data_IF_389728474959
#
_entry.id   IF_389728474959
#
_cell.length_a   1.000
_cell.length_b   1.000
_cell.length_c   1.000
_cell.angle_alpha   90.00
_cell.angle_beta   90.00
_cell.angle_gamma   90.00
#
_symmetry.space_group_name_H-M   'P 1'
#
loop_
_entity.id
_entity.type
_entity.pdbx_description
1 polymer ?
#
# COMPACT_ATOMS: atom_id res chain seq x y z
N UNK A 1 -9.69 17.32 20.95
CA UNK A 1 -8.82 17.93 19.94
C UNK A 1 -9.80 19.37 19.75
N UNK A 2 -9.40 20.58 19.50
CA UNK A 2 -9.58 21.79 19.59
C UNK A 2 -10.14 21.60 17.76
N UNK A 3 -11.39 22.63 17.82
CA UNK A 3 -11.81 22.85 16.27
C UNK A 3 -11.07 23.70 15.34
N UNK A 4 -9.86 23.97 15.66
CA UNK A 4 -8.50 24.57 15.10
C UNK A 4 -7.91 23.42 14.57
N UNK A 5 -7.46 22.59 15.52
CA UNK A 5 -6.85 21.21 15.14
C UNK A 5 -7.28 20.93 13.78
N UNK A 6 -8.74 20.09 14.27
CA UNK A 6 -9.22 19.29 13.67
C UNK A 6 -9.31 19.66 11.98
N UNK A 7 -9.78 21.24 11.89
CA UNK A 7 -9.78 21.83 10.37
C UNK A 7 -7.94 21.82 10.02
N UNK A 8 -7.10 21.94 10.80
CA UNK A 8 -6.22 22.33 10.42
C UNK A 8 -5.69 21.27 9.36
N UNK A 9 -6.09 19.53 10.60
CA UNK A 9 -5.45 18.24 9.80
C UNK A 9 -6.53 17.90 8.87
N UNK A 10 -7.58 18.35 8.67
CA UNK A 10 -8.33 17.91 7.50
C UNK A 10 -7.81 18.81 6.25
N UNK A 11 -7.53 19.77 6.30
CA UNK A 11 -6.67 20.26 5.52
C UNK A 11 -5.39 19.94 4.29
N UNK A 12 -4.67 19.47 5.78
CA UNK A 12 -3.57 18.87 5.60
C UNK A 12 -3.94 17.36 4.32
N UNK A 13 -4.72 16.77 5.15
CA UNK A 13 -5.03 15.46 4.58
C UNK A 13 -5.74 15.82 2.96
N UNK A 14 -6.41 16.98 2.88
CA UNK A 14 -7.30 17.20 1.46
C UNK A 14 -5.63 17.46 0.34
N UNK A 15 -4.62 18.18 0.83
CA UNK A 15 -3.43 18.51 0.12
C UNK A 15 -3.13 17.19 -0.21
N UNK A 16 -2.72 16.01 0.64
CA UNK A 16 -2.36 15.26 0.35
C UNK A 16 -3.22 14.00 -0.62
N UNK A 17 -4.60 14.19 -0.36
CA UNK A 17 -5.60 13.06 -1.37
C UNK A 17 -5.46 13.76 -2.91
N UNK A 18 -5.65 15.19 -3.23
CA UNK A 18 -5.34 16.11 -4.20
C UNK A 18 -3.92 15.54 -4.78
N UNK A 19 -2.97 16.01 -3.73
CA UNK A 19 -1.23 15.61 -4.95
C UNK A 19 -1.27 13.80 -4.90
N UNK A 20 -1.45 13.36 -3.92
CA UNK A 20 -1.82 11.74 -4.75
C UNK A 20 -2.93 11.10 -5.55
N UNK A 21 -3.83 11.71 -5.86
CA UNK A 21 -4.34 11.78 -7.38
C UNK A 21 -4.06 12.08 -8.50
N UNK A 22 -2.99 13.49 -8.65
CA UNK A 22 -2.24 14.01 -9.25
C UNK A 22 -1.16 12.76 -9.84
N UNK A 23 -0.45 12.73 -8.99
CA UNK A 23 0.68 11.57 -8.83
C UNK A 23 0.21 10.07 -9.29
N UNK A 24 -0.63 9.71 -9.08
CA UNK A 24 -1.20 8.07 -9.54
C UNK A 24 -1.27 8.68 -10.84
N UNK A 25 -1.81 9.92 -11.66
CA UNK A 25 -2.47 10.02 -12.99
C UNK A 25 -1.07 10.67 -13.72
N UNK A 26 -0.29 11.42 -12.98
CA UNK A 26 0.52 12.13 -14.19
C UNK A 26 1.86 12.03 -13.42
N UNK A 27 2.11 11.64 -12.88
CA UNK A 27 3.57 11.18 -12.03
C UNK A 27 4.07 12.33 -10.81
N UNK A 28 5.41 11.94 -10.20
CA UNK A 28 5.72 13.48 -9.74
C UNK A 28 6.59 14.46 -10.52
N UNK A 29 7.12 13.94 -11.48
CA UNK A 29 7.90 14.96 -12.25
C UNK A 29 7.29 16.12 -12.50
N UNK A 30 6.04 15.86 -13.19
CA UNK A 30 4.95 16.36 -14.10
C UNK A 30 3.98 17.24 -13.35
N UNK A 31 3.52 16.86 -11.86
CA UNK A 31 3.26 17.51 -10.96
C UNK A 31 3.28 18.72 -10.22
N UNK A 32 3.06 19.95 -10.57
CA UNK A 32 3.79 21.36 -10.15
C UNK A 32 2.78 21.30 -8.71
N UNK A 33 3.35 22.40 -7.91
CA UNK A 33 2.70 23.07 -6.66
C UNK A 33 1.86 23.84 -6.90
N UNK A 34 1.83 24.23 -8.10
CA UNK A 34 0.34 25.11 -8.55
C UNK A 34 -0.59 23.95 -9.17
N UNK A 35 -0.67 23.29 -9.78
CA UNK A 35 -1.45 21.72 -9.94
C UNK A 35 -1.81 21.34 -8.54
N UNK A 36 -1.07 21.32 -7.86
CA UNK A 36 -1.68 20.66 -6.56
C UNK A 36 -2.51 21.81 -5.69
N UNK A 37 -2.12 23.38 -5.43
CA UNK A 37 -3.04 23.78 -5.06
C UNK A 37 -4.19 24.40 -5.67
N UNK A 38 -4.42 24.15 -6.52
CA UNK A 38 -5.74 24.16 -7.94
C UNK A 38 -6.29 22.94 -7.43
N UNK A 39 -5.95 21.88 -7.46
CA UNK A 39 -6.76 20.47 -7.39
C UNK A 39 -6.98 20.58 -5.85
N UNK A 40 -6.27 20.72 -4.59
CA UNK A 40 -6.52 20.88 -3.18
C UNK A 40 -8.05 22.43 -2.94
N UNK A 41 -7.64 23.12 -3.50
CA UNK A 41 -8.51 24.20 -3.48
C UNK A 41 -7.60 25.07 -2.22
N UNK A 42 -6.90 25.08 -2.20
CA UNK A 42 -5.74 25.99 -1.68
C UNK A 42 -4.80 27.15 -2.48
N UNK A 43 -4.38 28.11 -1.86
CA UNK A 43 -2.86 28.57 -2.44
C UNK A 43 -1.59 27.96 -2.13
N UNK A 44 -0.57 28.58 -2.98
CA UNK A 44 0.65 27.76 -2.64
C UNK A 44 1.44 28.23 -1.42
N UNK A 45 1.15 29.35 -1.13
CA UNK A 45 1.30 29.50 0.22
C UNK A 45 1.03 28.10 1.21
N UNK A 46 -0.11 28.18 1.29
CA UNK A 46 -0.68 27.01 1.99
C UNK A 46 -0.46 25.86 2.24
N UNK A 47 0.30 25.16 0.92
CA UNK A 47 1.08 24.42 1.08
C UNK A 47 1.95 24.38 1.74
N UNK A 48 2.65 25.49 1.45
CA UNK A 48 4.31 25.81 2.30
C UNK A 48 4.13 25.70 3.20
N UNK A 49 2.87 26.41 4.16
CA UNK A 49 2.63 25.90 5.10
C UNK A 49 2.70 24.44 6.26
N UNK A 50 1.96 23.78 5.22
CA UNK A 50 1.87 22.68 5.80
C UNK A 50 3.20 21.22 5.66
N UNK A 51 4.34 22.10 4.45
CA UNK A 51 5.06 21.18 4.01
C UNK A 51 5.93 22.05 3.02
N UNK A 52 7.03 21.88 3.53
CA UNK A 52 8.49 23.16 3.55
C UNK A 52 8.93 22.59 2.48
N UNK A 53 8.78 21.74 1.36
CA UNK A 53 8.72 21.91 -0.21
C UNK A 53 8.26 20.71 -0.56
N UNK A 54 8.09 20.32 -1.91
CA UNK A 54 7.65 19.69 -2.89
C UNK A 54 8.73 18.11 -2.36
N UNK A 55 9.50 17.46 -2.04
CA UNK A 55 10.05 16.59 -2.21
C UNK A 55 9.80 16.06 -0.58
N UNK A 56 9.15 16.96 0.91
CA UNK A 56 8.68 16.96 1.67
C UNK A 56 7.14 16.33 2.07
N UNK A 57 6.71 16.97 1.00
CA UNK A 57 5.30 17.00 0.30
C UNK A 57 5.39 15.27 -0.08
N UNK A 58 5.91 15.06 -1.00
CA UNK A 58 6.17 14.03 -1.71
C UNK A 58 5.97 12.19 -0.85
N UNK A 59 7.29 12.84 -0.01
CA UNK A 59 7.26 11.98 1.48
C UNK A 59 5.99 11.35 1.83
N UNK A 60 5.30 12.73 2.40
CA UNK A 60 4.04 13.06 3.42
C UNK A 60 2.60 12.07 2.51
N UNK A 61 2.98 11.99 1.06
CA UNK A 61 1.94 11.60 -0.01
C UNK A 61 2.04 10.17 0.28
N UNK A 62 3.35 9.73 0.37
CA UNK A 62 4.01 8.31 0.27
C UNK A 62 3.24 7.67 1.51
N UNK A 63 3.66 8.37 2.67
CA UNK A 63 3.16 7.47 3.78
C UNK A 63 1.41 7.82 3.90
N UNK A 64 1.01 8.46 3.45
CA UNK A 64 -0.52 8.92 3.60
C UNK A 64 -0.91 7.42 2.16
N UNK A 65 -0.53 7.29 1.29
CA UNK A 65 -0.70 6.29 0.56
C UNK A 65 -0.63 4.72 1.49
N UNK A 66 0.42 4.95 1.94
CA UNK A 66 0.86 3.13 2.32
C UNK A 66 0.12 3.36 3.89
N UNK A 67 -0.59 4.28 4.67
CA UNK A 67 -1.71 3.97 5.31
C UNK A 67 -3.35 3.53 5.17
N UNK A 68 -3.04 4.39 3.85
CA UNK A 68 -4.73 4.15 3.08
C UNK A 68 -4.95 2.52 2.63
N UNK A 69 -3.46 2.07 1.96
CA UNK A 69 -3.85 1.04 1.27
C UNK A 69 -3.14 -0.43 2.85
N UNK A 70 -2.89 0.06 4.01
CA UNK A 70 -2.92 -1.05 4.80
C UNK A 70 -3.85 -0.94 5.27
N UNK A 71 -5.14 0.14 5.49
CA UNK A 71 -6.38 0.23 6.21
C UNK A 71 -7.48 -0.34 5.23
N UNK A 72 -7.08 0.01 4.26
CA UNK A 72 -8.21 -1.24 3.57
C UNK A 72 -8.07 -2.55 3.12
N UNK A 73 -6.83 -3.04 3.67
CA UNK A 73 -6.15 -4.33 3.35
C UNK A 73 -6.82 -5.07 4.59
N UNK A 74 -6.34 -4.41 6.17
CA UNK A 74 -7.25 -4.49 7.23
C UNK A 74 -8.54 -4.78 7.10
N UNK A 75 -9.35 -3.71 6.33
CA UNK A 75 -11.01 -3.73 6.49
C UNK A 75 -11.46 -5.27 5.53
N UNK A 76 -10.53 -5.73 4.31
CA UNK A 76 -10.67 -7.27 4.05
C UNK A 76 -10.31 -7.93 4.95
N UNK A 77 -9.09 -7.79 5.55
CA UNK A 77 -8.79 -9.21 6.34
C UNK A 77 -9.76 -9.24 7.34
N UNK A 78 -10.13 -8.23 8.23
CA UNK A 78 -11.01 -8.46 9.40
C UNK A 78 -12.50 -8.33 8.88
N UNK A 79 -13.20 -8.26 7.63
CA UNK A 79 -14.15 -8.37 7.06
C UNK A 79 -14.77 -9.56 7.79
N UNK A 80 -16.50 -9.66 7.84
CA UNK A 80 -17.64 -11.26 7.57
C UNK A 80 -17.15 -12.01 6.81
N UNK A 81 -16.10 -11.48 5.68
CA UNK A 81 -16.36 -12.48 4.22
C UNK A 81 -15.77 -13.82 4.27
N UNK A 82 -16.11 -14.83 3.37
CA UNK A 82 -15.07 -16.06 3.91
C UNK A 82 -15.00 -16.13 3.20
N UNK A 83 -13.33 -16.94 3.56
CA UNK A 83 -11.63 -16.33 3.51
C UNK A 83 -11.60 -16.64 1.71
N UNK A 84 -12.19 -17.27 1.14
CA UNK A 84 -12.09 -17.10 -0.64
C UNK A 84 -12.40 -15.73 -0.97
N UNK A 85 -13.47 -15.19 -0.62
CA UNK A 85 -13.72 -13.75 -0.64
C UNK A 85 -13.24 -12.54 -0.26
N UNK A 86 -12.14 -12.94 0.62
CA UNK A 86 -11.59 -12.08 0.90
C UNK A 86 -9.98 -12.14 0.24
N UNK A 87 -9.92 -13.51 -0.36
CA UNK A 87 -9.02 -13.59 -1.17
C UNK A 87 -9.06 -13.15 -2.13
N UNK A 88 -10.01 -13.30 -3.09
CA UNK A 88 -10.59 -12.90 -4.44
C UNK A 88 -10.88 -10.83 -4.65
N UNK A 89 -10.81 -10.35 -3.30
CA UNK A 89 -10.82 -9.21 -3.49
C UNK A 89 -9.71 -8.60 -3.25
N UNK A 90 -8.56 -9.05 -2.04
CA UNK A 90 -7.29 -8.90 -2.14
C UNK A 90 -6.48 -8.45 -3.57
N UNK A 91 -6.62 -10.16 -4.97
CA UNK A 91 -5.76 -10.04 -5.86
C UNK A 91 -6.60 -9.06 -6.20
N UNK A 92 -8.06 -8.83 -6.63
CA UNK A 92 -8.93 -7.52 -7.18
C UNK A 92 -8.14 -6.28 -6.89
N UNK A 93 -8.13 -5.62 -5.52
CA UNK A 93 -7.22 -4.44 -5.40
C UNK A 93 -5.86 -4.36 -5.67
N UNK A 94 -5.53 -5.83 -5.75
CA UNK A 94 -3.44 -5.71 -6.12
C UNK A 94 -3.69 -5.21 -7.63
N UNK A 95 -5.39 -6.01 -8.62
CA UNK A 95 -4.89 -5.57 -9.85
C UNK A 95 -5.23 -4.48 -10.25
N UNK A 96 -6.48 -3.60 -9.42
CA UNK A 96 -6.94 -2.30 -9.70
C UNK A 96 -5.55 -1.20 -9.55
N UNK A 97 -4.87 -1.45 -8.16
CA UNK A 97 -3.89 -0.41 -8.02
C UNK A 97 -2.38 -0.90 -9.30
N UNK A 98 -2.72 -1.76 -10.04
CA UNK A 98 -1.04 -2.12 -10.73
C UNK A 98 -1.72 -1.15 -11.94
N UNK A 99 -3.25 -1.46 -12.33
CA UNK A 99 -3.44 -0.57 -13.36
C UNK A 99 -3.37 1.14 -13.10
N UNK A 100 -3.50 1.59 -12.10
CA UNK A 100 -4.46 2.44 -12.16
C UNK A 100 -2.51 3.76 -11.57
N UNK A 101 -1.81 2.59 -10.84
CA UNK A 101 -0.84 3.34 -10.22
C UNK A 101 -0.01 3.76 -11.69
N UNK A 102 0.60 5.01 -11.32
CA UNK A 102 1.73 5.99 -12.44
C UNK A 102 3.11 5.14 -12.30
N UNK A 103 4.26 4.74 -13.17
CA UNK A 103 5.49 3.98 -12.94
C UNK A 103 6.06 5.07 -12.16
N UNK A 104 6.49 6.15 -12.43
CA UNK A 104 7.00 6.97 -11.60
C UNK A 104 7.08 6.85 -10.07
N UNK A 105 5.48 6.66 -9.65
CA UNK A 105 5.16 6.40 -8.37
C UNK A 105 5.27 5.55 -8.06
N UNK A 106 4.95 4.45 -8.81
CA UNK A 106 5.50 3.13 -8.52
C UNK A 106 6.88 2.83 -7.95
N UNK A 107 7.82 3.46 -8.77
CA UNK A 107 9.28 3.36 -8.88
C UNK A 107 10.19 4.56 -7.68
N UNK A 108 9.51 5.22 -7.31
CA UNK A 108 9.44 6.40 -6.37
C UNK A 108 8.82 5.10 -4.88
N UNK A 109 7.81 4.92 -4.91
CA UNK A 109 7.87 3.91 -3.60
C UNK A 109 8.19 2.90 -3.12
N UNK A 110 9.17 2.04 -4.41
CA UNK A 110 9.99 0.75 -4.76
C UNK A 110 11.23 1.31 -3.59
N UNK A 111 12.11 2.60 -4.25
CA UNK A 111 13.00 2.87 -3.97
C UNK A 111 12.61 3.38 -2.52
N UNK A 112 11.90 3.96 -1.91
CA UNK A 112 11.91 3.97 -0.33
C UNK A 112 11.35 2.76 0.27
N UNK A 113 10.72 1.98 -0.18
CA UNK A 113 10.75 0.29 0.76
C UNK A 113 11.98 -0.29 0.52
N UNK A 114 13.33 -0.77 -0.32
CA UNK A 114 14.58 -0.72 -0.62
C UNK A 114 15.18 -0.04 0.88
N UNK A 115 14.78 1.29 1.10
CA UNK A 115 16.05 1.75 2.23
C UNK A 115 15.50 1.00 3.59
N UNK A 116 16.30 0.57 4.36
CA UNK A 116 16.12 0.32 5.71
C UNK A 116 16.00 1.07 6.69
N UNK A 117 14.93 0.33 7.77
CA UNK A 117 14.06 1.24 8.28
C UNK A 117 13.39 2.01 8.18
N UNK A 118 12.45 1.97 6.64
CA UNK A 118 11.81 2.87 6.01
C UNK A 118 10.29 2.95 6.81
N UNK A 119 9.48 3.52 6.36
CA UNK A 119 8.13 3.72 7.37
C UNK A 119 7.47 2.96 6.43
N UNK A 120 7.70 1.87 5.12
CA UNK A 120 7.25 0.81 4.81
C UNK A 120 7.29 -0.53 5.88
N UNK A 121 8.87 -0.46 5.81
CA UNK A 121 9.03 -1.85 6.61
C UNK A 121 8.65 -1.66 8.08
N UNK A 122 8.15 -0.88 8.96
CA UNK A 122 7.73 -0.45 10.13
C UNK A 122 6.47 -1.14 10.03
N UNK A 123 5.37 -0.25 8.70
CA UNK A 123 4.20 -1.05 8.29
C UNK A 123 3.96 -2.36 8.25
N UNK A 124 5.01 -2.98 7.98
CA UNK A 124 5.12 -4.37 7.13
C UNK A 124 5.04 -4.93 8.93
N UNK A 125 6.27 -4.68 9.36
CA UNK A 125 6.55 -5.53 11.00
C UNK A 125 4.94 -5.45 11.74
N UNK A 126 4.77 -4.08 11.81
CA UNK A 126 3.46 -3.61 13.19
C UNK A 126 2.55 -4.09 12.47
N UNK A 127 1.99 -4.48 11.20
CA UNK A 127 0.74 -4.49 10.80
C UNK A 127 0.82 -5.49 9.83
N UNK A 128 1.33 -5.60 8.76
CA UNK A 128 0.87 -6.72 7.56
C UNK A 128 1.51 -8.40 7.90
N UNK A 129 2.37 -8.23 8.91
CA UNK A 129 2.50 -9.30 9.41
C UNK A 129 1.41 -9.96 10.74
N UNK A 130 0.99 -9.63 11.68
CA UNK A 130 -0.22 -9.91 12.08
C UNK A 130 -1.74 -10.03 11.00
N UNK A 131 -1.56 -9.12 10.41
CA UNK A 131 -2.99 -9.01 9.05
C UNK A 131 -2.88 -10.51 8.44
N UNK A 132 -1.64 -10.93 7.88
CA UNK A 132 -1.17 -11.95 7.23
C UNK A 132 -1.13 -13.14 8.30
N UNK A 133 -1.11 -13.29 9.33
CA UNK A 133 -1.27 -14.03 10.39
C UNK A 133 -2.88 -14.44 10.49
N UNK A 134 -3.34 -13.74 11.49
CA UNK A 134 -4.97 -13.24 11.06
C UNK A 134 -5.41 -14.18 9.94
N UNK A 135 -4.97 -13.94 8.11
CA UNK A 135 -5.76 -14.71 7.32
C UNK A 135 -5.07 -15.89 7.29
N UNK A 136 -4.11 -16.20 7.70
CA UNK A 136 -4.01 -17.65 7.51
C UNK A 136 -4.36 -18.56 8.44
N UNK A 137 -4.59 -18.26 9.42
CA UNK A 137 -5.26 -19.15 10.84
C UNK A 137 -6.82 -19.14 10.40
N UNK A 138 -7.44 -17.81 10.24
CA UNK A 138 -8.73 -17.91 9.20
C UNK A 138 -8.98 -19.35 8.74
N UNK A 139 -8.39 -19.04 7.33
CA UNK A 139 -8.39 -20.27 6.09
C UNK A 139 -8.03 -21.38 6.39
N UNK A 140 -7.10 -21.69 7.25
CA UNK A 140 -6.84 -22.69 8.57
C UNK A 140 -8.52 -23.29 8.94
N UNK A 141 -8.76 -22.74 10.10
CA UNK A 141 -9.87 -23.10 10.54
C UNK A 141 -11.44 -23.06 9.57
N UNK A 142 -11.10 -22.11 8.55
CA UNK A 142 -12.03 -22.75 7.21
C UNK A 142 -11.77 -24.13 6.97
N UNK A 143 -11.04 -24.01 6.46
CA UNK A 143 -10.21 -25.52 5.91
C UNK A 143 -9.62 -25.15 4.36
N UNK A 144 -10.01 -23.93 4.02
CA UNK A 144 -8.94 -23.57 2.75
C UNK A 144 -7.51 -23.36 2.62
N UNK A 145 -6.89 -23.31 3.93
CA UNK A 145 -5.76 -23.61 4.09
C UNK A 145 -4.82 -24.71 5.01
N UNK A 146 -3.93 -25.60 4.47
CA UNK A 146 -3.34 -26.66 4.64
C UNK A 146 -3.25 -26.33 6.29
N UNK A 147 -3.60 -27.08 7.08
CA UNK A 147 -3.42 -27.26 8.82
C UNK A 147 -2.15 -27.40 9.03
N UNK A 148 -1.55 -28.22 8.93
CA UNK A 148 -0.31 -28.91 8.88
C UNK A 148 0.74 -27.69 8.52
N UNK A 149 0.92 -26.87 7.92
CA UNK A 149 1.51 -25.46 7.39
C UNK A 149 1.70 -25.06 9.22
N UNK A 150 3.11 -24.25 9.25
CA UNK A 150 3.19 -23.76 10.57
C UNK A 150 3.14 -22.46 9.88
N UNK A 151 3.03 -21.53 10.63
CA UNK A 151 2.80 -20.13 10.70
C UNK A 151 4.57 -19.44 10.41
N UNK A 152 5.56 -20.00 10.99
CA UNK A 152 6.31 -19.92 10.43
C UNK A 152 7.22 -19.69 8.96
N UNK A 153 6.40 -21.27 8.86
CA UNK A 153 6.71 -21.18 7.40
C UNK A 153 6.18 -20.63 6.16
N UNK A 154 4.94 -19.64 6.45
CA UNK A 154 3.92 -19.09 5.47
C UNK A 154 5.21 -17.54 5.69
N UNK A 155 5.21 -17.31 6.68
CA UNK A 155 5.93 -16.03 7.05
C UNK A 155 7.42 -15.78 6.71
N UNK A 156 7.92 -17.07 6.54
CA UNK A 156 9.31 -16.96 6.03
C UNK A 156 8.69 -16.90 4.48
N UNK A 157 8.10 -18.08 3.75
CA UNK A 157 7.35 -17.91 2.21
C UNK A 157 7.37 -16.01 1.49
N UNK A 158 6.53 -15.32 2.71
CA UNK A 158 6.10 -13.65 2.25
C UNK A 158 7.31 -12.90 2.08
N UNK A 159 8.03 -13.88 3.51
CA UNK A 159 9.28 -12.35 3.52
C UNK A 159 10.26 -13.13 2.55
N UNK A 160 10.59 -13.75 1.90
CA UNK A 160 11.04 -14.32 0.78
C UNK A 160 10.94 -14.29 -0.73
N UNK A 161 9.66 -13.67 -0.42
CA UNK A 161 8.87 -12.71 -1.90
C UNK A 161 8.94 -11.40 -1.44
N UNK A 162 8.63 -10.94 -0.69
CA UNK A 162 9.42 -9.39 -0.33
C UNK A 162 10.53 -9.10 -0.53
N UNK A 163 11.36 -10.04 0.26
CA UNK A 163 12.37 -9.69 -0.05
C UNK A 163 13.42 -9.42 -1.76
N UNK A 164 12.73 -10.68 -2.48
CA UNK A 164 12.99 -10.84 -3.76
C UNK A 164 12.48 -9.32 -4.74
N UNK A 165 11.17 -9.33 -4.16
CA UNK A 165 10.24 -8.36 -5.21
C UNK A 165 11.03 -6.62 -5.06
N UNK A 166 11.04 -6.40 -3.89
CA UNK A 166 11.94 -5.49 -3.45
C UNK A 166 13.20 -4.85 -4.63
N UNK A 167 13.64 -5.82 -4.51
CA UNK A 167 15.39 -5.98 -5.47
C UNK A 167 15.17 -4.58 -6.37
N UNK A 168 16.34 -3.39 -6.80
CA UNK A 168 16.21 -2.87 -7.36
C UNK A 168 16.25 -3.29 -9.15
N UNK A 169 16.50 -4.34 -9.44
CA UNK A 169 17.07 -4.58 -10.76
C UNK A 169 15.58 -5.65 -11.10
N UNK A 170 14.57 -5.93 -10.23
CA UNK A 170 13.53 -6.57 -9.93
C UNK A 170 11.93 -5.86 -10.25
N UNK A 171 11.86 -4.82 -9.32
CA UNK A 171 11.03 -4.43 -8.85
C UNK A 171 10.09 -3.93 -10.27
N UNK A 172 10.77 -3.15 -11.20
CA UNK A 172 10.36 -2.38 -12.49
C UNK A 172 9.71 -3.62 -13.48
N UNK A 173 9.87 -5.14 -13.03
CA UNK A 173 9.40 -6.32 -13.99
C UNK A 173 7.89 -6.52 -13.32
N UNK A 174 8.09 -6.39 -11.88
CA UNK A 174 6.88 -6.57 -11.23
C UNK A 174 5.31 -6.05 -11.39
N UNK A 175 5.35 -4.88 -11.27
CA UNK A 175 4.21 -4.09 -11.75
C UNK A 175 3.13 -4.78 -12.94
N UNK A 176 3.68 -4.84 -13.96
CA UNK A 176 3.20 -6.20 -15.13
C UNK A 176 2.42 -7.56 -14.51
N UNK A 177 3.23 -7.45 -13.58
CA UNK A 177 2.80 -9.44 -13.38
C UNK A 177 2.01 -9.27 -12.18
N UNK A 178 1.91 -7.83 -11.71
CA UNK A 178 1.32 -8.14 -10.14
C UNK A 178 -0.26 -9.30 -9.58
N UNK A 179 -0.87 -9.32 -10.97
CA UNK A 179 -1.83 -9.90 -10.58
C UNK A 179 -1.71 -11.54 -10.89
N UNK A 180 -0.61 -11.57 -11.56
CA UNK A 180 -0.52 -13.36 -11.63
C UNK A 180 0.42 -13.91 -10.47
N UNK A 181 1.32 -12.97 -9.75
CA UNK A 181 2.24 -13.13 -8.56
C UNK A 181 1.22 -12.87 -7.49
N UNK A 182 0.33 -12.27 -7.24
CA UNK A 182 -0.23 -12.41 -5.83
C UNK A 182 -1.55 -13.37 -6.49
N UNK A 183 -2.29 -14.04 -7.78
CA UNK A 183 -2.43 -15.53 -7.68
C UNK A 183 -1.89 -16.27 -7.00
N UNK A 184 -0.75 -16.93 -7.87
CA UNK A 184 0.37 -17.90 -7.59
C UNK A 184 0.82 -17.73 -5.68
N UNK A 185 0.97 -17.08 -5.55
CA UNK A 185 1.07 -16.11 -3.97
C UNK A 185 -0.21 -17.35 -3.24
N UNK A 186 -1.24 -16.69 -3.17
CA UNK A 186 -2.41 -17.19 -2.77
C UNK A 186 -3.24 -19.04 -2.81
N UNK A 187 -2.76 -19.16 -4.42
CA UNK A 187 -3.53 -20.39 -4.95
C UNK A 187 -2.41 -21.43 -4.43
N UNK A 188 -0.70 -21.33 -4.19
CA UNK A 188 0.32 -22.06 -4.19
C UNK A 188 0.27 -22.36 -2.40
N UNK A 189 -0.41 -21.71 -1.86
CA UNK A 189 -0.58 -21.93 -0.33
C UNK A 189 -2.02 -22.80 0.22
N UNK A 190 -3.10 -22.53 -0.87
CA UNK A 190 -4.23 -23.01 -0.39
C UNK A 190 -4.47 -23.84 -1.31
N UNK A 191 -4.23 -25.70 -0.43
CA UNK A 191 -4.08 -26.58 -0.71
C UNK A 191 -5.12 -27.00 -2.00
N UNK A 192 -5.10 -27.77 -3.20
CA UNK A 192 -6.02 -28.18 -3.67
C UNK A 192 -6.94 -29.37 -3.00
N UNK A 193 -8.42 -28.69 -3.34
CA UNK A 193 -9.59 -29.57 -2.85
C UNK A 193 -10.37 -30.28 -4.15
#
# INVERSE_FOLDING_TARGET
>A
MDGFQRRREQKKKDILEATLQLYLTYGIQKVSIAEIAKEANVSQVTIYNYFENKHQLTKDVFIYYIDKASLEFEQVVYSDLPFPEKIKKIIFNKKEVSQQIHEEFYQFMMKEYSLGGSYIEKIYEEKSIPYFTYLFKEGMEQGYVDPTLSNEAILFYIHMLKDYLQREDIYPKVLPLTEDITKIFFYGIIGER
#
